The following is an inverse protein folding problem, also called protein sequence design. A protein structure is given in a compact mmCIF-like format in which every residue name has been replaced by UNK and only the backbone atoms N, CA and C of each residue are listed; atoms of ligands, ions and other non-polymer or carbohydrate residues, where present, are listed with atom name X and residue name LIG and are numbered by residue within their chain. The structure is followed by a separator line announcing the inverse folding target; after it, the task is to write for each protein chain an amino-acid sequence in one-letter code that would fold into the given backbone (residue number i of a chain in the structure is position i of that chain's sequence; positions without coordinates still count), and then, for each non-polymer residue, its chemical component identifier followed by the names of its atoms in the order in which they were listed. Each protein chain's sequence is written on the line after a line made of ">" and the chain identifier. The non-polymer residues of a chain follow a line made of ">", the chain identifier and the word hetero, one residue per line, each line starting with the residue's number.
data_IF_781500334682
#
_entry.id   IF_781500334682
#
_cell.length_a   1.000
_cell.length_b   1.000
_cell.length_c   1.000
_cell.angle_alpha   90.00
_cell.angle_beta   90.00
_cell.angle_gamma   90.00
#
_symmetry.space_group_name_H-M   'P 1'
#
loop_
_entity.id
_entity.type
_entity.pdbx_description
1 polymer ?
#
# COMPACT_ATOMS: atom_id res chain seq x y z
N UNK A 1 17.70 -6.14 45.74
CA UNK A 1 17.70 -5.96 44.78
C UNK A 1 17.68 -6.98 43.52
N UNK A 2 16.44 -7.09 43.55
CA UNK A 2 15.94 -8.27 41.93
C UNK A 2 16.02 -6.90 40.64
N UNK A 3 17.12 -7.38 39.53
CA UNK A 3 17.18 -7.03 38.46
C UNK A 3 15.61 -7.68 37.48
N UNK A 4 14.72 -6.70 37.35
CA UNK A 4 13.58 -6.56 36.09
C UNK A 4 14.41 -7.20 34.92
N UNK A 5 13.58 -8.08 34.19
CA UNK A 5 13.96 -8.72 32.55
C UNK A 5 13.48 -7.85 31.40
N UNK A 6 15.21 -7.84 30.90
CA UNK A 6 14.97 -7.13 29.57
C UNK A 6 13.70 -7.31 28.91
N UNK A 7 12.77 -6.12 28.45
CA UNK A 7 11.70 -5.96 27.98
C UNK A 7 12.72 -6.76 26.01
N UNK A 8 12.15 -7.54 25.47
CA UNK A 8 12.65 -7.95 24.02
C UNK A 8 12.28 -6.81 22.99
N UNK A 9 14.04 -6.77 22.92
CA UNK A 9 13.96 -5.90 21.88
C UNK A 9 13.35 -6.01 20.49
N UNK A 10 12.57 -4.95 20.16
CA UNK A 10 11.80 -4.89 18.64
C UNK A 10 12.99 -4.41 17.86
N UNK A 11 13.41 -5.28 17.61
CA UNK A 11 14.91 -4.74 16.39
C UNK A 11 15.03 -5.66 15.37
N UNK A 12 13.64 -6.41 15.04
CA UNK A 12 13.29 -7.33 13.56
C UNK A 12 12.27 -6.28 12.96
N UNK A 13 12.48 -6.23 11.86
CA UNK A 13 11.60 -5.45 10.92
C UNK A 13 10.21 -6.38 10.73
N UNK A 14 9.17 -5.66 10.73
CA UNK A 14 8.01 -7.14 10.64
C UNK A 14 7.98 -7.70 9.09
N UNK A 15 7.68 -8.85 9.13
CA UNK A 15 7.94 -10.12 7.93
C UNK A 15 7.27 -9.36 6.80
N UNK A 16 7.94 -9.54 5.88
CA UNK A 16 7.80 -9.31 4.10
C UNK A 16 6.30 -9.74 3.96
N UNK A 17 5.52 -8.18 3.62
CA UNK A 17 4.25 -8.99 2.67
C UNK A 17 4.42 -9.80 1.60
N UNK A 18 3.65 -10.90 1.32
CA UNK A 18 4.12 -12.32 0.12
C UNK A 18 2.18 -11.68 -0.74
N UNK A 19 2.15 -12.13 -1.82
CA UNK A 19 0.97 -11.91 -2.99
C UNK A 19 2.09 -12.80 -3.94
N UNK A 20 0.85 -14.10 -4.22
CA UNK A 20 1.30 -14.97 -5.00
C UNK A 20 0.80 -14.92 -6.86
N UNK A 21 -0.48 -13.84 -6.36
CA UNK A 21 -1.03 -13.54 -8.21
C UNK A 21 -1.05 -12.00 -8.52
N UNK A 22 -0.51 -11.11 -7.07
CA UNK A 22 -0.61 -9.88 -7.40
C UNK A 22 -0.28 -9.17 -5.91
N UNK A 23 0.20 -7.92 -5.69
CA UNK A 23 0.51 -6.79 -5.26
C UNK A 23 0.39 -5.72 -5.69
N UNK A 24 -0.73 -4.69 -4.45
CA UNK A 24 -0.90 -3.26 -4.42
C UNK A 24 0.04 -2.75 -3.28
N UNK A 25 0.39 -1.92 -3.29
CA UNK A 25 1.50 -0.90 -2.25
C UNK A 25 1.18 0.20 -2.15
N UNK A 26 0.75 0.95 -1.48
CA UNK A 26 0.65 2.33 -1.46
C UNK A 26 0.33 2.82 0.06
N UNK A 27 1.02 4.64 0.15
CA UNK A 27 0.97 4.97 1.39
C UNK A 27 -0.24 5.01 2.61
N UNK A 28 -1.29 4.61 1.29
CA UNK A 28 -2.71 4.51 2.09
C UNK A 28 -3.72 3.44 1.89
N UNK A 29 -4.42 2.64 3.14
CA UNK A 29 -4.68 1.50 2.96
C UNK A 29 -5.87 1.08 1.84
N UNK A 30 -6.83 2.01 1.94
CA UNK A 30 -8.09 2.00 1.13
C UNK A 30 -7.51 1.96 -0.27
N UNK A 31 -6.57 3.20 -0.84
CA UNK A 31 -5.93 3.04 -1.83
C UNK A 31 -5.36 1.51 -2.07
N UNK A 32 -4.95 1.05 -1.56
CA UNK A 32 -4.19 -0.42 -1.99
C UNK A 32 -5.40 -1.30 -2.06
N UNK A 33 -6.23 -1.54 -1.16
CA UNK A 33 -7.62 -2.24 -1.29
C UNK A 33 -8.45 -1.51 -2.16
N UNK A 34 -8.66 -0.67 -2.94
CA UNK A 34 -9.31 -0.43 -4.39
C UNK A 34 -8.28 -1.20 -5.55
N UNK A 35 -6.93 -1.35 -5.46
CA UNK A 35 -5.97 -1.66 -6.51
C UNK A 35 -6.63 -3.33 -6.68
N UNK A 36 -6.09 -4.13 -5.08
CA UNK A 36 -6.39 -5.37 -5.28
C UNK A 36 -8.02 -5.61 -5.83
N UNK A 37 -8.89 -4.65 -5.60
CA UNK A 37 -10.36 -5.28 -5.87
C UNK A 37 -10.43 -5.43 -7.15
N UNK A 38 -9.50 -4.64 -7.79
CA UNK A 38 -9.64 -4.38 -9.58
C UNK A 38 -8.70 -5.48 -9.46
N UNK A 39 -7.64 -6.00 -9.18
CA UNK A 39 -6.86 -7.25 -9.82
C UNK A 39 -7.98 -8.33 -9.36
N UNK A 40 -8.61 -8.83 -8.07
CA UNK A 40 -9.89 -9.39 -8.17
C UNK A 40 -10.77 -9.81 -8.88
N UNK A 41 -11.27 -8.28 -9.73
CA UNK A 41 -12.16 -8.58 -10.53
C UNK A 41 -11.84 -8.88 -11.89
N UNK A 42 -10.67 -9.25 -12.23
CA UNK A 42 -9.55 -9.67 -13.41
C UNK A 42 -9.17 -8.28 -13.99
N UNK A 43 -8.71 -7.42 -13.56
CA UNK A 43 -8.51 -6.01 -13.67
C UNK A 43 -6.53 -6.64 -14.13
N UNK A 44 -5.63 -5.70 -14.71
CA UNK A 44 -4.50 -5.99 -14.68
C UNK A 44 -3.85 -5.32 -13.65
N UNK A 45 -2.24 -5.21 -13.68
CA UNK A 45 -1.63 -4.18 -13.21
C UNK A 45 -1.56 -2.67 -13.66
N UNK A 46 -2.08 -2.72 -14.30
CA UNK A 46 -2.01 -1.34 -14.94
C UNK A 46 -3.71 -0.39 -14.58
N UNK A 47 -4.68 -1.24 -14.99
CA UNK A 47 -5.96 -1.05 -14.39
C UNK A 47 -5.76 -0.79 -13.22
N UNK A 48 -5.71 -1.54 -11.73
CA UNK A 48 -5.14 -1.19 -10.95
C UNK A 48 -4.01 -0.12 -10.26
N UNK A 49 -3.41 0.19 -11.02
CA UNK A 49 -2.40 1.47 -10.55
C UNK A 49 -3.20 2.97 -11.16
N UNK A 50 -4.11 2.73 -12.40
CA UNK A 50 -5.27 4.02 -12.50
C UNK A 50 -6.23 4.09 -11.38
N UNK A 51 -6.66 2.76 -11.13
CA UNK A 51 -7.52 3.25 -9.97
C UNK A 51 -6.92 3.19 -8.56
N UNK A 52 -5.82 2.79 -8.41
CA UNK A 52 -5.12 3.35 -7.19
C UNK A 52 -4.91 5.34 -7.13
N UNK A 53 -4.36 6.01 -8.42
CA UNK A 53 -4.47 6.93 -8.86
C UNK A 53 -5.40 7.50 -8.61
N UNK A 54 -6.52 7.26 -9.11
CA UNK A 54 -8.09 8.13 -8.87
C UNK A 54 -8.67 7.78 -7.15
N UNK A 55 -8.08 6.83 -6.79
CA UNK A 55 -8.32 6.92 -5.16
C UNK A 55 -7.61 7.87 -4.17
N UNK A 56 -6.29 7.37 -4.58
CA UNK A 56 -5.01 8.40 -3.87
C UNK A 56 -5.47 10.17 -3.80
N UNK A 57 -6.00 10.49 -5.36
CA UNK A 57 -6.58 11.89 -5.38
C UNK A 57 -7.89 12.05 -4.00
N UNK A 58 -8.30 11.10 -3.81
CA UNK A 58 -9.24 11.57 -2.25
C UNK A 58 -9.10 11.13 -1.27
N UNK A 59 -8.19 9.74 -1.12
CA UNK A 59 -7.77 9.80 0.45
C UNK A 59 -6.96 9.66 1.00
N UNK A 60 -5.63 10.59 -0.12
CA UNK A 60 -4.33 10.79 0.14
C UNK A 60 -3.93 12.33 -0.63
N UNK A 61 -4.98 13.26 -0.74
CA UNK A 61 -4.47 14.62 -1.35
C UNK A 61 -3.55 15.90 -1.38
N UNK A 62 -2.70 15.37 -0.64
CA UNK A 62 -1.66 16.11 0.30
C UNK A 62 -0.51 15.74 -0.88
N UNK A 63 -0.32 14.44 -1.06
CA UNK A 63 1.21 14.03 -1.63
C UNK A 63 0.53 14.08 -3.60
N UNK A 64 -0.78 14.15 -3.82
CA UNK A 64 -1.20 14.50 -5.01
C UNK A 64 -2.58 14.42 -5.67
N UNK A 65 -3.05 15.00 -6.65
CA UNK A 65 -4.55 15.37 -6.95
C UNK A 65 -5.04 14.93 -8.63
N UNK A 66 -6.26 15.48 -9.04
CA UNK A 66 -6.71 15.22 -10.50
C UNK A 66 -5.69 15.96 -11.09
N UNK A 67 -5.57 16.90 -10.94
CA UNK A 67 -4.68 18.03 -11.78
C UNK A 67 -3.05 18.03 -12.24
N UNK A 68 -2.62 17.01 -11.60
CA UNK A 68 -1.19 17.22 -11.46
C UNK A 68 -0.91 16.08 -12.56
N UNK A 69 0.22 14.92 -12.75
CA UNK A 69 0.17 13.83 -13.22
C UNK A 69 1.09 12.84 -12.81
N UNK A 70 1.65 12.26 -13.53
CA UNK A 70 2.56 11.13 -12.89
C UNK A 70 3.22 10.18 -13.95
N UNK A 71 4.18 9.10 -13.15
CA UNK A 71 5.06 8.53 -14.06
C UNK A 71 4.82 6.98 -14.07
N UNK A 72 4.78 6.21 -14.89
CA UNK A 72 5.16 4.77 -14.61
C UNK A 72 6.02 4.43 -15.34
N UNK A 73 6.53 2.89 -14.98
CA UNK A 73 7.45 2.08 -15.55
C UNK A 73 7.05 0.26 -15.79
#
# INVERSE_FOLDING_TARGET
>A
MTFAPLAAALAASPQPAKGEYGMVVTAQHLASEVGVEVLKKGGNAVDAAVAVGYALAVVYPNAGNIGGGGFMT
#
